data_IF_920313567787
#
_entry.id   IF_920313567787
#
_cell.length_a   1.000
_cell.length_b   1.000
_cell.length_c   1.000
_cell.angle_alpha   90.00
_cell.angle_beta   90.00
_cell.angle_gamma   90.00
#
_symmetry.space_group_name_H-M   'P 1'
#
loop_
_entity.id
_entity.type
_entity.pdbx_description
1 polymer ?
#
# COMPACT_ATOMS: atom_id res chain seq x y z
N UNK A 1 28.34 4.89 20.59
CA UNK A 1 28.58 4.93 19.05
C UNK A 1 26.91 3.69 19.08
N UNK A 2 26.18 4.08 18.92
CA UNK A 2 24.99 3.58 18.86
C UNK A 2 25.32 2.00 18.54
N UNK A 3 24.20 1.24 19.48
CA UNK A 3 23.94 -0.17 19.13
C UNK A 3 23.37 -1.10 17.61
N UNK A 4 23.79 -1.70 17.00
CA UNK A 4 23.86 -2.11 15.36
C UNK A 4 22.09 -2.61 16.05
N UNK A 5 21.35 -3.07 17.14
CA UNK A 5 19.95 -3.16 17.49
C UNK A 5 19.46 -1.81 17.82
N UNK A 6 19.64 -0.63 17.91
CA UNK A 6 19.12 0.46 17.61
C UNK A 6 17.97 0.96 16.65
N UNK A 7 18.35 0.39 15.63
CA UNK A 7 18.13 0.45 14.05
C UNK A 7 16.27 0.11 14.40
N UNK A 8 16.17 -0.88 15.42
CA UNK A 8 14.61 -1.62 15.32
C UNK A 8 13.96 -0.98 17.08
N UNK A 9 14.78 -0.25 17.85
CA UNK A 9 13.89 0.82 18.59
C UNK A 9 12.67 0.89 17.69
N UNK A 10 11.95 1.77 19.07
CA UNK A 10 10.45 1.98 18.49
C UNK A 10 9.53 1.46 17.45
N UNK A 11 8.87 1.83 16.67
CA UNK A 11 7.84 1.18 15.81
C UNK A 11 6.66 0.06 16.14
N UNK A 12 6.48 0.56 17.45
CA UNK A 12 5.04 0.09 18.33
C UNK A 12 5.21 -1.36 18.05
N UNK A 13 4.19 -2.20 17.20
CA UNK A 13 3.94 -3.26 17.72
C UNK A 13 4.70 -4.08 17.08
N UNK A 14 5.27 -3.70 15.62
CA UNK A 14 5.95 -4.28 14.51
C UNK A 14 7.07 -4.00 14.96
N UNK A 15 7.96 -3.20 15.66
CA UNK A 15 9.75 -2.95 16.19
C UNK A 15 9.57 -3.96 17.57
N UNK A 16 8.21 -4.15 18.34
CA UNK A 16 9.00 -5.52 19.42
C UNK A 16 8.80 -6.78 18.57
N UNK A 17 7.99 -6.97 17.55
CA UNK A 17 8.26 -7.91 16.91
C UNK A 17 9.23 -8.23 16.32
N UNK A 18 9.96 -7.50 15.69
CA UNK A 18 11.08 -7.16 14.71
C UNK A 18 11.98 -7.74 15.89
N UNK A 19 12.27 -7.13 17.18
CA UNK A 19 13.02 -7.32 18.32
C UNK A 19 12.73 -8.86 19.35
N UNK A 20 12.12 -9.33 18.73
CA UNK A 20 11.97 -10.70 19.07
C UNK A 20 12.02 -11.36 18.31
N UNK A 21 12.29 -11.62 17.39
CA UNK A 21 12.59 -12.48 16.62
C UNK A 21 14.19 -12.67 16.37
N UNK A 22 14.83 -13.92 16.84
CA UNK A 22 16.07 -14.30 16.44
C UNK A 22 16.66 -14.39 15.36
N UNK A 23 17.37 -13.20 14.47
CA UNK A 23 17.38 -13.36 13.27
C UNK A 23 18.41 -14.01 12.77
N UNK A 24 19.64 -14.53 13.68
CA UNK A 24 20.52 -15.29 12.89
C UNK A 24 20.10 -16.33 12.81
N UNK A 25 19.28 -17.06 12.82
CA UNK A 25 18.44 -18.21 12.39
C UNK A 25 18.10 -18.07 11.08
N UNK A 26 17.89 -16.72 10.33
CA UNK A 26 17.16 -16.52 9.20
C UNK A 26 18.20 -16.12 8.39
N UNK A 27 17.63 -16.35 6.85
CA UNK A 27 18.95 -15.86 5.98
C UNK A 27 19.51 -15.04 5.73
N UNK A 28 19.11 -13.40 6.94
CA UNK A 28 19.66 -12.38 6.90
C UNK A 28 20.47 -12.27 7.89
N UNK A 29 20.38 -12.93 8.97
CA UNK A 29 21.47 -12.77 9.89
C UNK A 29 20.92 -12.23 11.00
N UNK A 30 22.52 -12.14 12.04
CA UNK A 30 22.26 -11.38 12.85
C UNK A 30 22.33 -9.66 12.57
N UNK A 31 21.07 -9.20 13.51
CA UNK A 31 21.21 -8.16 13.07
C UNK A 31 22.75 -6.60 12.83
N UNK A 32 23.76 -7.43 13.55
CA UNK A 32 25.18 -6.91 13.92
C UNK A 32 25.47 -6.84 12.29
N UNK A 33 25.25 -7.75 11.57
CA UNK A 33 25.93 -8.12 10.02
C UNK A 33 24.92 -7.46 9.12
N UNK A 34 23.68 -7.31 9.38
CA UNK A 34 23.24 -5.83 8.59
C UNK A 34 23.76 -4.79 8.04
N UNK A 35 23.68 -4.56 6.82
CA UNK A 35 24.23 -3.36 5.88
C UNK A 35 23.69 -2.25 6.86
N UNK A 36 24.37 -0.97 6.60
CA UNK A 36 24.06 0.50 7.77
C UNK A 36 22.72 0.97 6.87
N UNK A 37 22.79 0.22 5.60
CA UNK A 37 22.25 1.11 4.68
C UNK A 37 20.48 0.81 4.90
N UNK A 38 20.50 -0.86 5.25
CA UNK A 38 19.02 -1.22 5.86
C UNK A 38 18.90 -0.92 7.39
N UNK A 39 19.91 -1.03 8.08
CA UNK A 39 19.33 -0.65 9.01
C UNK A 39 18.98 0.77 9.63
N UNK A 40 19.60 1.73 8.71
CA UNK A 40 18.68 3.38 8.54
C UNK A 40 17.50 3.08 8.17
N UNK A 41 17.29 2.60 6.83
CA UNK A 41 16.00 2.57 6.26
C UNK A 41 14.89 1.52 7.33
N UNK A 42 15.18 0.83 7.63
CA UNK A 42 14.50 0.26 9.08
C UNK A 42 13.77 0.99 10.17
N UNK A 43 15.32 1.75 10.78
CA UNK A 43 14.43 2.92 12.03
C UNK A 43 14.12 4.05 10.91
N UNK A 44 13.96 4.52 10.02
CA UNK A 44 13.07 5.40 9.02
C UNK A 44 11.80 5.08 9.49
N UNK A 45 11.61 4.12 8.60
CA UNK A 45 10.18 2.69 8.26
C UNK A 45 9.73 3.18 9.76
N UNK A 46 10.47 2.70 10.68
CA UNK A 46 9.78 2.28 12.65
C UNK A 46 9.10 3.31 12.78
N UNK A 47 9.94 4.29 12.50
CA UNK A 47 9.09 5.89 13.53
C UNK A 47 8.08 6.60 12.71
N UNK A 48 7.88 6.05 11.19
CA UNK A 48 7.37 6.99 10.67
C UNK A 48 5.70 6.12 11.13
N UNK A 49 4.75 7.49 10.80
CA UNK A 49 3.23 7.22 10.43
C UNK A 49 2.73 7.21 8.93
N UNK A 50 3.35 6.76 7.98
CA UNK A 50 2.82 6.47 6.96
C UNK A 50 3.32 4.50 6.81
N UNK A 51 2.14 4.33 6.19
CA UNK A 51 2.37 2.42 5.37
C UNK A 51 3.68 2.67 4.65
N UNK A 52 4.78 1.90 5.56
CA UNK A 52 6.21 1.55 4.85
C UNK A 52 6.63 0.10 4.78
N UNK A 53 6.67 -0.55 3.62
CA UNK A 53 7.50 -1.77 3.67
C UNK A 53 9.00 -1.72 3.08
N UNK A 54 9.62 -2.27 3.53
CA UNK A 54 11.12 -2.48 2.56
C UNK A 54 11.43 -3.89 1.99
N UNK A 55 11.88 -3.98 1.36
CA UNK A 55 11.71 -5.67 0.69
C UNK A 55 13.54 -5.76 0.05
N UNK A 56 13.87 -6.30 1.58
CA UNK A 56 15.27 -5.81 1.24
C UNK A 56 15.68 -7.62 0.82
N UNK A 57 17.17 -7.85 0.18
CA UNK A 57 17.89 -9.11 -0.58
C UNK A 57 17.58 -9.13 -2.10
N UNK A 58 17.90 -10.35 -2.56
CA UNK A 58 17.84 -10.64 -3.59
C UNK A 58 16.03 -11.61 -3.46
N UNK A 59 16.06 -12.23 -2.14
CA UNK A 59 14.37 -12.78 -2.16
C UNK A 59 13.40 -11.49 -1.89
N UNK A 60 14.10 -10.64 -1.26
CA UNK A 60 12.73 -9.49 -1.58
C UNK A 60 11.96 -9.94 -0.16
N UNK A 61 13.01 -9.69 0.91
CA UNK A 61 11.91 -10.15 2.45
C UNK A 61 11.73 -8.97 2.89
N UNK A 62 10.20 -9.02 3.35
CA UNK A 62 9.64 -8.23 3.72
C UNK A 62 10.09 -7.44 5.45
N UNK A 63 9.76 -6.09 5.28
CA UNK A 63 9.79 -5.29 6.70
C UNK A 63 8.79 -4.77 6.73
N UNK A 64 8.19 -4.44 7.60
CA UNK A 64 7.03 -3.30 6.82
C UNK A 64 6.85 -2.77 8.25
N UNK A 65 5.97 -1.37 8.92
CA UNK A 65 5.49 -0.76 10.23
C UNK A 65 3.98 -1.07 9.98
N UNK A 66 3.49 -0.78 11.35
CA UNK A 66 2.02 -0.71 12.09
C UNK A 66 1.37 -0.46 11.37
N UNK A 67 1.82 0.79 10.39
CA UNK A 67 0.67 1.20 9.19
C UNK A 67 0.32 1.11 8.21
N UNK A 68 1.54 -0.17 7.57
CA UNK A 68 1.16 -0.94 6.67
C UNK A 68 0.51 -2.25 7.10
N UNK A 69 0.77 -2.65 8.33
CA UNK A 69 0.04 -3.80 8.66
C UNK A 69 -1.35 -4.16 8.05
N UNK A 70 -2.40 -3.14 8.04
CA UNK A 70 -3.59 -3.25 7.79
C UNK A 70 -3.73 -4.25 5.86
N UNK A 71 -2.77 -3.51 4.96
CA UNK A 71 -2.54 -3.70 3.52
C UNK A 71 -2.06 -5.24 3.87
N UNK A 72 -1.81 -6.01 4.48
CA UNK A 72 -0.94 -7.16 4.61
C UNK A 72 -2.63 -8.09 4.82
N UNK A 73 -3.01 -7.64 6.27
CA UNK A 73 -4.35 -8.39 6.23
C UNK A 73 -3.76 -9.64 6.94
N UNK A 74 -4.63 -10.73 5.99
CA UNK A 74 -4.23 -12.17 6.65
C UNK A 74 -2.95 -12.44 6.67
N UNK A 75 -2.14 -12.27 5.81
CA UNK A 75 -0.38 -12.43 5.74
C UNK A 75 0.29 -12.17 7.21
N UNK A 76 -0.24 -10.76 7.76
CA UNK A 76 0.28 -10.30 8.81
C UNK A 76 0.13 -11.57 10.18
N UNK A 77 1.04 -11.71 11.16
CA UNK A 77 2.35 -11.35 11.19
C UNK A 77 3.14 -12.27 10.41
N UNK A 78 3.22 -13.00 9.98
CA UNK A 78 3.97 -14.61 9.14
C UNK A 78 5.12 -13.60 7.29
N UNK A 79 4.12 -12.27 7.30
CA UNK A 79 4.92 -11.99 5.88
C UNK A 79 6.39 -11.38 6.48
N UNK A 80 6.73 -10.79 8.37
CA UNK A 80 7.54 -9.98 8.72
C UNK A 80 9.04 -11.38 7.88
N UNK A 81 10.32 -11.06 7.43
CA UNK A 81 11.16 -11.25 7.04
C UNK A 81 10.57 -12.63 6.32
N UNK A 82 9.60 -12.79 5.71
CA UNK A 82 9.33 -13.85 4.45
C UNK A 82 9.76 -13.32 3.32
N UNK A 83 9.49 -13.95 2.09
CA UNK A 83 10.29 -13.56 0.72
C UNK A 83 8.79 -12.98 0.16
N UNK A 84 8.34 -11.49 -0.22
CA UNK A 84 7.18 -10.99 -0.45
C UNK A 84 6.85 -11.91 -1.36
N UNK A 85 7.43 -12.65 -2.61
CA UNK A 85 6.55 -13.61 -3.63
C UNK A 85 5.79 -14.62 -3.08
N UNK A 86 6.56 -15.33 -1.88
CA UNK A 86 5.13 -16.46 -1.05
C UNK A 86 4.38 -15.54 -0.55
N UNK A 87 4.49 -14.36 0.48
CA UNK A 87 3.34 -13.75 1.17
C UNK A 87 2.67 -13.33 0.24
N UNK A 88 2.47 -12.54 -1.03
CA UNK A 88 1.39 -11.98 -1.62
C UNK A 88 1.94 -12.38 -3.27
N UNK A 89 1.57 -13.62 -3.45
CA UNK A 89 2.02 -13.90 -4.93
C UNK A 89 1.44 -13.62 -6.05
N UNK A 90 -0.39 -13.21 -5.85
CA UNK A 90 -0.82 -11.71 -6.78
C UNK A 90 -0.36 -10.75 -6.86
N UNK A 91 0.01 -10.32 -6.14
CA UNK A 91 0.65 -8.62 -6.04
C UNK A 91 1.91 -8.88 -6.57
N UNK A 92 2.62 -9.51 -6.17
CA UNK A 92 4.11 -9.99 -6.89
C UNK A 92 3.63 -9.69 -8.07
N UNK A 93 3.10 -10.64 -8.71
CA UNK A 93 3.13 -10.99 -10.14
C UNK A 93 2.45 -9.55 -10.83
N UNK A 94 1.54 -8.85 -10.05
CA UNK A 94 1.50 -7.46 -10.54
C UNK A 94 2.42 -6.45 -10.52
N UNK A 95 3.31 -6.52 -9.84
CA UNK A 95 4.19 -5.44 -9.67
C UNK A 95 5.18 -5.97 -10.08
N UNK A 96 5.62 -7.14 -10.74
CA UNK A 96 6.85 -8.09 -10.86
C UNK A 96 7.58 -6.95 -11.90
N UNK A 97 7.00 -6.21 -12.80
CA UNK A 97 7.41 -5.45 -14.13
C UNK A 97 8.10 -4.23 -13.50
N UNK A 98 7.06 -3.59 -12.54
CA UNK A 98 7.86 -2.15 -11.58
C UNK A 98 8.53 -2.46 -10.82
N UNK A 99 8.73 -3.68 -10.04
CA UNK A 99 9.53 -3.93 -9.04
C UNK A 99 11.12 -4.33 -9.63
N UNK A 100 11.04 -4.99 -11.07
CA UNK A 100 12.26 -4.95 -11.97
C UNK A 100 12.75 -3.87 -12.24
N UNK A 101 11.80 -2.54 -12.89
CA UNK A 101 12.48 -1.25 -12.54
C UNK A 101 13.17 -0.70 -11.37
N UNK A 102 12.69 -1.09 -10.40
CA UNK A 102 13.36 -0.09 -9.15
C UNK A 102 14.73 -1.28 -9.13
N UNK A 103 14.88 -2.30 -9.30
CA UNK A 103 15.94 -3.35 -9.15
C UNK A 103 16.82 -2.63 -9.77
N UNK A 104 16.34 -1.94 -10.87
CA UNK A 104 17.68 -1.52 -11.64
C UNK A 104 17.81 0.09 -11.48
N UNK A 105 17.07 0.64 -10.27
CA UNK A 105 17.67 1.85 -9.97
C UNK A 105 16.81 3.33 -9.88
N UNK A 106 15.82 2.66 -10.85
CA UNK A 106 14.60 3.69 -10.87
C UNK A 106 13.35 4.05 -10.03
N UNK A 107 12.63 4.72 -9.96
CA UNK A 107 11.62 4.69 -8.96
C UNK A 107 10.07 4.65 -9.76
N UNK A 108 9.35 4.07 -9.74
CA UNK A 108 7.88 4.00 -9.92
C UNK A 108 6.67 4.48 -8.26
N UNK A 109 5.70 5.25 -9.56
CA UNK A 109 4.25 5.39 -8.40
C UNK A 109 3.74 5.19 -9.23
N UNK A 110 2.52 4.28 -8.64
CA UNK A 110 1.06 3.76 -8.94
C UNK A 110 -0.24 4.85 -8.26
N UNK A 111 -0.67 5.29 -9.11
CA UNK A 111 -1.64 6.32 -8.81
C UNK A 111 -3.49 5.12 -8.65
N UNK A 112 -3.90 5.40 -7.59
CA UNK A 112 -5.55 5.15 -7.47
C UNK A 112 -5.33 4.02 -7.36
N UNK A 113 -4.39 2.76 -6.94
CA UNK A 113 -4.16 1.17 -6.68
C UNK A 113 -5.75 0.37 -5.94
N UNK A 114 -6.52 0.11 -6.76
CA UNK A 114 -7.67 -0.54 -5.98
C UNK A 114 -7.43 -2.01 -4.89
N UNK A 115 -7.51 -1.86 -3.96
CA UNK A 115 -6.89 -2.84 -2.98
C UNK A 115 -8.40 -3.00 -2.12
N UNK A 116 -8.94 -3.77 -2.17
CA UNK A 116 -9.49 -4.43 -1.36
C UNK A 116 -9.43 -4.99 0.12
N UNK A 117 -9.59 -3.66 1.28
CA UNK A 117 -8.97 -4.50 2.37
C UNK A 117 -9.81 -4.89 3.37
N UNK A 118 -9.29 -6.28 3.87
CA UNK A 118 -10.92 -6.77 5.34
C UNK A 118 -10.19 -6.59 6.74
N UNK A 119 -10.96 -5.62 7.12
CA UNK A 119 -11.37 -5.24 8.74
C UNK A 119 -12.19 -6.38 9.17
N UNK A 120 -11.37 -7.27 9.79
CA UNK A 120 -12.25 -7.55 11.31
C UNK A 120 -13.41 -8.68 10.14
N UNK A 121 -13.62 -8.95 9.01
CA UNK A 121 -14.81 -9.22 8.52
C UNK A 121 -15.14 -8.41 7.41
N UNK A 122 -15.05 -7.06 8.08
CA UNK A 122 -15.62 -6.46 6.50
C UNK A 122 -14.82 -5.87 5.23
N UNK A 123 -15.19 -6.06 4.31
CA UNK A 123 -14.45 -6.22 2.77
C UNK A 123 -15.02 -4.45 2.61
N UNK A 124 -13.29 -3.09 2.89
CA UNK A 124 -13.75 -2.10 2.26
C UNK A 124 -12.86 -1.95 1.19
N UNK A 125 -13.35 -0.94 0.19
CA UNK A 125 -12.99 -0.57 -1.12
C UNK A 125 -12.10 0.56 -0.62
N UNK A 126 -10.63 0.15 -0.50
CA UNK A 126 -10.08 1.07 -0.72
C UNK A 126 -8.95 1.30 -2.14
N UNK A 127 -8.47 2.96 -1.98
CA UNK A 127 -7.30 3.31 -2.90
C UNK A 127 -6.38 3.54 -2.08
N UNK A 128 -5.79 3.57 -2.95
CA UNK A 128 -3.70 3.18 -2.36
C UNK A 128 -3.82 4.38 -3.47
N UNK A 129 -2.56 5.24 -3.29
CA UNK A 129 -1.18 5.71 -4.00
C UNK A 129 0.07 5.46 -3.31
N UNK A 130 0.66 4.41 -4.55
CA UNK A 130 1.95 3.50 -4.19
C UNK A 130 3.51 4.03 -4.54
N UNK A 131 4.21 4.57 -4.21
CA UNK A 131 5.48 4.54 -4.71
C UNK A 131 6.56 3.44 -3.90
N UNK A 132 7.03 3.19 -5.10
CA UNK A 132 8.12 2.01 -5.07
C UNK A 132 9.41 3.15 -5.35
N UNK A 133 10.91 3.28 -4.45
CA UNK A 133 11.88 3.59 -4.40
C UNK A 133 13.39 2.53 -4.16
N UNK A 134 14.17 2.43 -4.81
CA UNK A 134 15.68 1.97 -4.62
C UNK A 134 16.26 1.82 -2.99
N UNK A 135 16.49 1.40 -2.57
CA UNK A 135 17.11 1.31 -1.47
C UNK A 135 18.92 1.09 -1.93
N UNK A 136 19.84 1.96 -1.84
CA UNK A 136 21.37 1.17 -2.45
C UNK A 136 21.86 1.20 -0.59
N UNK A 137 22.48 0.06 -1.58
CA UNK A 137 23.72 -0.22 -0.32
C UNK A 137 25.32 0.65 -0.44
N UNK A 138 26.30 0.14 0.53
CA UNK A 138 27.19 0.61 0.70
C UNK A 138 28.41 0.57 -0.50
N UNK A 139 28.04 0.18 -1.52
CA UNK A 139 28.82 -0.70 -3.21
C UNK A 139 27.54 0.43 -3.87
N UNK A 140 26.50 1.33 -3.64
CA UNK A 140 26.04 2.25 -4.60
C UNK A 140 24.79 0.93 -5.21
N UNK A 141 25.09 -0.51 -5.27
CA UNK A 141 23.73 -1.17 -6.01
C UNK A 141 22.36 -1.33 -4.89
N UNK A 142 21.78 -1.91 -5.58
CA UNK A 142 20.46 -1.50 -5.22
C UNK A 142 19.77 -2.90 -4.21
N UNK A 143 19.99 -2.77 -3.17
CA UNK A 143 19.78 -4.09 -2.02
C UNK A 143 18.36 -4.52 -1.45
N UNK A 144 17.95 -3.01 -2.25
CA UNK A 144 16.37 -3.42 -1.59
C UNK A 144 14.97 -2.31 -2.10
N UNK A 145 14.02 -2.41 -1.87
CA UNK A 145 13.08 -1.64 -2.48
C UNK A 145 12.53 -1.06 -1.34
N UNK A 146 12.15 0.62 -1.24
CA UNK A 146 11.46 0.82 -0.61
C UNK A 146 9.69 0.99 -1.07
N UNK A 147 9.10 0.59 -0.66
CA UNK A 147 6.95 0.59 -0.98
C UNK A 147 6.52 1.70 0.47
N UNK A 148 5.84 2.86 -0.41
CA UNK A 148 5.19 3.60 0.49
C UNK A 148 3.73 3.46 0.06
N UNK A 149 3.10 3.47 0.72
CA UNK A 149 1.15 2.89 0.70
C UNK A 149 0.52 4.50 1.30
N UNK A 150 -0.02 5.15 0.62
CA UNK A 150 -1.06 6.83 1.14
C UNK A 150 -2.35 6.14 0.60
N UNK A 151 -3.03 6.33 1.78
CA UNK A 151 -4.48 6.07 0.91
C UNK A 151 -5.18 7.32 0.34
N UNK A 152 -5.52 6.73 -0.74
CA UNK A 152 -6.17 7.70 -1.79
C UNK A 152 -7.85 7.54 -1.45
N UNK A 153 -8.53 6.87 -1.35
CA UNK A 153 -9.82 6.47 -1.03
C UNK A 153 -10.68 8.00 -0.81
N UNK A 154 -10.58 8.92 0.05
CA UNK A 154 -11.37 9.95 -0.16
C UNK A 154 -10.91 10.79 -0.98
N UNK A 155 -9.77 10.95 -1.76
CA UNK A 155 -9.55 11.60 -2.79
C UNK A 155 -10.03 11.19 -4.43
N UNK A 156 -10.05 10.06 -4.21
CA UNK A 156 -10.24 8.90 -5.69
C UNK A 156 -12.08 9.22 -5.19
N UNK A 157 -12.52 8.49 -4.87
CA UNK A 157 -14.36 9.06 -4.29
C UNK A 157 -15.03 10.29 -5.02
N UNK A 158 -14.16 11.58 -4.05
CA UNK A 158 -14.45 12.47 -4.11
C UNK A 158 -14.53 12.94 -5.50
N UNK A 159 -13.18 13.00 -6.54
CA UNK A 159 -13.64 13.11 -7.93
C UNK A 159 -14.11 12.13 -8.90
N UNK A 160 -14.43 11.19 -8.40
CA UNK A 160 -15.15 9.97 -8.91
C UNK A 160 -16.97 10.78 -8.63
N UNK A 161 -17.03 11.22 -7.59
CA UNK A 161 -18.56 12.10 -7.38
C UNK A 161 -18.50 13.14 -7.76
N UNK A 162 -17.34 14.00 -8.24
CA UNK A 162 -17.26 15.52 -9.23
C UNK A 162 -17.49 15.11 -10.03
N UNK A 163 -17.11 14.16 -10.89
CA UNK A 163 -16.88 13.47 -12.43
C UNK A 163 -18.74 13.08 -12.79
N UNK A 164 -19.59 12.20 -11.85
CA UNK A 164 -20.63 11.17 -11.67
C UNK A 164 -21.55 13.18 -11.80
N UNK A 165 -21.30 14.12 -10.67
CA UNK A 165 -22.47 14.88 -10.71
C UNK A 165 -22.44 16.11 -12.21
N UNK A 166 -21.22 16.32 -12.64
CA UNK A 166 -20.69 16.99 -13.69
C UNK A 166 -21.47 16.07 -14.96
N UNK A 167 -21.25 14.79 -15.31
CA UNK A 167 -22.13 14.16 -16.29
C UNK A 167 -23.43 14.05 -15.74
N UNK A 168 -23.83 14.17 -15.01
CA UNK A 168 -25.55 14.69 -14.41
C UNK A 168 -25.98 16.07 -15.03
N UNK A 169 -25.16 16.73 -14.24
CA UNK A 169 -25.75 18.32 -15.22
C UNK A 169 -25.56 17.98 -16.25
N UNK A 170 -24.45 17.78 -17.10
CA UNK A 170 -23.92 17.84 -18.50
C UNK A 170 -25.29 17.05 -18.90
N UNK A 171 -26.03 16.15 -18.88
CA UNK A 171 -27.05 15.39 -19.38
C UNK A 171 -28.25 16.12 -19.11
N UNK A 172 -29.40 17.00 -17.86
CA UNK A 172 -29.84 17.56 -17.65
C UNK A 172 -29.89 18.82 -18.12
N UNK A 173 -29.03 19.27 -18.81
CA UNK A 173 -28.82 20.84 -19.52
C UNK A 173 -29.27 20.46 -21.24
N UNK A 174 -28.53 19.35 -21.68
CA UNK A 174 -29.12 18.72 -22.35
C UNK A 174 -30.68 17.42 -22.82
N UNK A 175 -31.09 17.63 -21.85
CA UNK A 175 -32.35 16.90 -21.74
C UNK A 175 -33.34 18.35 -22.09
N UNK A 176 -34.15 17.09 -23.25
CA UNK A 176 -35.96 18.77 -23.56
C UNK A 176 -36.71 17.94 -23.45
N UNK A 177 -36.69 16.95 -22.69
CA UNK A 177 -38.34 16.78 -21.75
C UNK A 177 -37.74 16.29 -19.99
N UNK A 178 -38.31 16.14 -19.53
CA UNK A 178 -37.91 15.34 -18.02
C UNK A 178 -37.81 14.03 -18.00
N UNK A 179 -38.65 13.68 -18.84
CA UNK A 179 -38.11 11.99 -18.87
C UNK A 179 -37.26 11.45 -19.64
N UNK A 180 -37.00 12.46 -20.51
CA UNK A 180 -35.46 12.06 -21.08
C UNK A 180 -33.91 11.91 -20.09
N UNK A 181 -33.87 13.34 -19.07
CA UNK A 181 -33.27 13.63 -18.14
C UNK A 181 -33.42 12.30 -16.94
N UNK A 182 -34.29 12.09 -16.88
CA UNK A 182 -34.69 11.00 -16.10
C UNK A 182 -33.67 9.56 -16.12
N UNK A 183 -34.18 9.24 -17.32
CA UNK A 183 -33.45 7.98 -17.78
C UNK A 183 -32.38 8.40 -18.06
N UNK A 184 -31.41 9.61 -18.39
CA UNK A 184 -30.12 9.69 -19.02
C UNK A 184 -29.31 9.61 -17.37
N UNK A 185 -29.98 10.08 -16.20
CA UNK A 185 -29.58 10.63 -15.04
C UNK A 185 -29.54 8.90 -14.35
N UNK A 186 -30.23 7.66 -14.60
CA UNK A 186 -30.61 6.88 -14.17
C UNK A 186 -29.40 6.21 -15.26
N UNK A 187 -28.91 6.25 -16.24
CA UNK A 187 -27.94 5.23 -16.72
C UNK A 187 -26.61 6.04 -16.32
N UNK A 188 -26.56 6.95 -16.02
CA UNK A 188 -25.17 7.69 -15.61
C UNK A 188 -25.59 6.98 -13.90
N UNK A 189 -26.27 7.09 -13.32
CA UNK A 189 -26.18 6.02 -11.87
C UNK A 189 -25.97 4.69 -11.85
N UNK A 190 -26.53 4.17 -12.77
CA UNK A 190 -26.69 2.45 -13.10
C UNK A 190 -24.98 2.19 -13.40
N UNK A 191 -24.31 3.21 -14.43
CA UNK A 191 -22.88 3.11 -14.88
C UNK A 191 -22.12 3.29 -13.65
N UNK A 192 -22.21 4.30 -12.87
CA UNK A 192 -21.39 4.30 -11.08
C UNK A 192 -21.32 3.63 -10.33
N UNK A 193 -22.27 2.42 -10.60
CA UNK A 193 -23.72 1.95 -9.03
C UNK A 193 -22.16 1.98 -7.96
N UNK A 194 -20.80 2.18 -8.16
CA UNK A 194 -19.93 2.14 -6.56
C UNK A 194 -20.39 2.96 -5.85
N UNK A 195 -20.63 4.30 -6.70
CA UNK A 195 -20.23 5.21 -5.68
C UNK A 195 -21.97 5.54 -4.70
N UNK A 196 -23.35 4.94 -5.71
CA UNK A 196 -24.75 4.63 -5.44
C UNK A 196 -24.38 3.95 -4.31
N UNK A 197 -23.80 2.58 -4.30
CA UNK A 197 -23.97 1.72 -2.94
C UNK A 197 -23.50 2.20 -2.08
N UNK A 198 -22.44 3.28 -1.89
CA UNK A 198 -21.96 3.66 -0.95
C UNK A 198 -23.04 5.15 -0.51
N UNK A 199 -23.70 5.97 -0.78
CA UNK A 199 -24.52 6.68 -0.33
C UNK A 199 -25.99 6.15 0.24
N UNK A 200 -26.48 4.86 -0.38
CA UNK A 200 -27.48 4.57 0.06
C UNK A 200 -27.19 3.77 1.76
N UNK A 201 -25.79 3.07 1.58
CA UNK A 201 -25.48 2.85 2.78
C UNK A 201 -24.84 3.31 4.08
N UNK A 202 -25.09 4.84 4.14
CA UNK A 202 -24.54 6.12 4.98
C UNK A 202 -26.09 6.49 5.34
N UNK A 203 -27.28 5.99 4.51
CA UNK A 203 -28.68 6.74 4.82
C UNK A 203 -29.07 5.52 6.34
N UNK A 204 -28.64 4.53 6.33
CA UNK A 204 -29.46 3.56 7.25
C UNK A 204 -28.60 3.38 8.40
N UNK A 205 -27.71 4.39 9.17
CA UNK A 205 -26.63 4.25 10.40
C UNK A 205 -27.23 5.48 11.24
#
# INVERSE_FOLDING_TARGET
>A
MARPEDCLAGGGAMGARMRAIDWSRTPLGPVASWPQSLRTALGMMLESRIAMAIAWGPERRLFYNDYYQPILGAEHPRALGAPWAEVCPELWRLLGPELARVGRGESCALDSWYLPLDHGGRREHCWFSLSYGPIRDEAGEVGGVLAIASDATGRTDGERRLATLRELAAHAAAATTVEQAGLRAAATLAHNATDVRRVIGHAHD
#
